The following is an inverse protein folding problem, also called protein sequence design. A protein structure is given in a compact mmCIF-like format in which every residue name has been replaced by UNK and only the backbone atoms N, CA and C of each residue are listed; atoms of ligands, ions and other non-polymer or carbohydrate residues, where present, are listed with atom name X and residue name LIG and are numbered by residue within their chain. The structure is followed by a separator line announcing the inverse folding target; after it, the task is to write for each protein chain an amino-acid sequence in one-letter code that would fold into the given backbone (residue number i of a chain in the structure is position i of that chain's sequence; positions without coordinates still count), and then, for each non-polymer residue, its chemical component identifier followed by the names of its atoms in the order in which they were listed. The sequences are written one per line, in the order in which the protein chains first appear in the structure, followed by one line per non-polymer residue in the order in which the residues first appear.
data_IF_978225034419
#
_entry.id   IF_978225034419
#
_cell.length_a   1.000
_cell.length_b   1.000
_cell.length_c   1.000
_cell.angle_alpha   90.00
_cell.angle_beta   90.00
_cell.angle_gamma   90.00
#
_symmetry.space_group_name_H-M   'P 1'
#
loop_
_entity.id
_entity.type
_entity.pdbx_description
1 polymer ?
#
# COMPACT_ATOMS: atom_id res chain seq x y z
N UNK A 1 -43.73 12.12 5.48
CA UNK A 1 -44.15 11.85 3.92
C UNK A 1 -44.44 9.67 3.87
N UNK A 2 -45.18 10.07 2.61
CA UNK A 2 -45.98 9.09 2.39
C UNK A 2 -45.90 7.42 2.21
N UNK A 3 -46.75 6.74 2.44
CA UNK A 3 -46.14 5.26 3.41
C UNK A 3 -46.11 4.58 1.53
N UNK A 4 -45.90 5.10 0.82
CA UNK A 4 -45.58 4.08 -0.32
C UNK A 4 -43.89 3.55 -0.57
N UNK A 5 -42.79 3.97 0.16
CA UNK A 5 -41.43 3.78 -0.18
C UNK A 5 -40.66 2.41 1.01
N UNK A 6 -42.12 1.53 1.78
CA UNK A 6 -41.55 0.88 2.48
C UNK A 6 -41.82 -0.82 1.70
N UNK A 7 -41.55 -0.87 0.41
CA UNK A 7 -42.05 -2.44 0.17
C UNK A 7 -41.64 -2.82 -0.71
N UNK A 8 -39.52 -2.62 -0.70
CA UNK A 8 -39.34 -3.37 -1.93
C UNK A 8 -37.75 -3.52 -1.59
N UNK A 9 -37.60 -3.78 -0.15
CA UNK A 9 -35.95 -4.34 0.12
C UNK A 9 -36.56 -4.53 1.70
N UNK A 10 -35.77 -5.67 1.95
CA UNK A 10 -35.57 -5.88 3.47
C UNK A 10 -34.69 -4.70 4.19
N UNK A 11 -36.08 -3.90 5.07
CA UNK A 11 -35.09 -2.43 5.82
C UNK A 11 -34.51 -2.53 6.86
N UNK A 12 -33.82 -4.77 7.13
CA UNK A 12 -32.90 -4.63 8.05
C UNK A 12 -31.76 -4.48 7.04
N UNK A 13 -30.87 -4.77 5.75
CA UNK A 13 -29.99 -4.73 5.21
C UNK A 13 -29.95 -3.37 4.88
N UNK A 14 -30.35 -2.27 4.37
CA UNK A 14 -30.13 -1.16 4.18
C UNK A 14 -30.21 -0.48 4.95
N UNK A 15 -30.55 -0.22 6.63
CA UNK A 15 -30.26 -0.14 7.34
C UNK A 15 -29.17 -0.90 8.16
N UNK A 16 -29.05 -2.03 8.34
CA UNK A 16 -27.31 -2.29 8.64
C UNK A 16 -26.43 -2.36 8.16
N UNK A 17 -26.55 -1.95 7.04
CA UNK A 17 -25.15 -1.72 6.37
C UNK A 17 -24.96 -0.38 6.24
N UNK A 18 -26.12 0.88 6.38
CA UNK A 18 -25.78 2.05 6.83
C UNK A 18 -25.24 2.20 8.42
N UNK A 19 -26.15 1.25 9.27
CA UNK A 19 -25.15 1.68 10.42
C UNK A 19 -23.61 0.89 10.44
N UNK A 20 -23.37 0.09 10.00
CA UNK A 20 -22.23 -0.88 9.91
C UNK A 20 -21.41 -0.08 9.22
N UNK A 21 -21.75 0.40 8.02
CA UNK A 21 -21.00 0.87 7.54
C UNK A 21 -20.20 2.63 8.18
N UNK A 22 -21.06 3.23 9.13
CA UNK A 22 -20.80 4.54 9.35
C UNK A 22 -20.29 4.06 10.91
N UNK A 23 -20.31 2.68 11.45
CA UNK A 23 -19.54 2.19 12.42
C UNK A 23 -18.08 2.03 12.29
N UNK A 24 -18.10 1.49 10.81
CA UNK A 24 -16.69 1.11 10.82
C UNK A 24 -15.78 2.35 10.09
N UNK A 25 -16.79 3.16 9.40
CA UNK A 25 -15.55 4.97 8.84
C UNK A 25 -15.51 5.26 10.41
N UNK A 26 -16.41 5.00 11.12
CA UNK A 26 -16.33 6.07 12.54
C UNK A 26 -14.85 5.29 13.27
N UNK A 27 -14.85 3.75 13.26
CA UNK A 27 -13.59 2.95 14.38
C UNK A 27 -12.44 3.18 13.29
N UNK A 28 -12.80 3.35 11.80
CA UNK A 28 -11.49 3.35 10.82
C UNK A 28 -10.67 4.66 10.92
N UNK A 29 -11.43 5.65 10.99
CA UNK A 29 -11.08 7.12 11.22
C UNK A 29 -10.29 7.16 12.69
N UNK A 30 -10.69 6.67 13.81
CA UNK A 30 -10.44 6.75 14.74
C UNK A 30 -8.95 5.90 15.29
N UNK A 31 -8.95 4.77 14.55
CA UNK A 31 -7.61 4.00 14.10
C UNK A 31 -6.90 4.76 13.45
N UNK A 32 -6.97 5.23 12.68
CA UNK A 32 -6.17 5.41 11.86
C UNK A 32 -5.73 6.69 11.98
N UNK A 33 -6.41 8.02 12.67
CA UNK A 33 -6.06 8.95 13.47
C UNK A 33 -4.87 9.04 14.94
N UNK A 34 -5.53 7.63 15.38
CA UNK A 34 -4.51 7.48 16.37
C UNK A 34 -3.00 6.65 15.78
N UNK A 35 -3.29 5.86 14.85
CA UNK A 35 -2.12 5.52 14.45
C UNK A 35 -1.29 6.62 13.95
N UNK A 36 -2.08 7.43 13.04
CA UNK A 36 -1.24 8.94 12.88
C UNK A 36 0.05 9.47 14.42
N UNK A 37 -0.83 9.37 15.07
CA UNK A 37 -0.76 10.38 16.13
C UNK A 37 0.45 9.53 17.13
N UNK A 38 0.61 8.29 17.08
CA UNK A 38 1.04 7.22 17.59
C UNK A 38 2.84 7.25 16.67
N UNK A 39 2.64 6.99 15.33
CA UNK A 39 3.80 7.14 14.94
C UNK A 39 4.34 8.46 14.32
N UNK A 40 4.00 9.68 14.07
CA UNK A 40 4.49 11.15 14.67
C UNK A 40 5.35 10.90 15.93
N UNK A 41 4.66 10.49 17.30
CA UNK A 41 5.44 11.28 18.03
C UNK A 41 6.68 10.03 18.15
N UNK A 42 6.10 8.59 17.83
CA UNK A 42 7.13 7.61 17.63
C UNK A 42 8.29 8.02 16.83
N UNK A 43 8.01 8.38 15.58
CA UNK A 43 9.36 8.81 14.58
C UNK A 43 9.73 10.34 15.60
N UNK A 44 8.92 11.10 16.11
CA UNK A 44 10.46 12.32 16.63
C UNK A 44 11.01 11.77 18.20
N UNK A 45 10.32 10.99 18.68
CA UNK A 45 10.97 10.62 20.36
C UNK A 45 11.88 9.59 19.74
N UNK A 46 12.21 8.80 18.34
CA UNK A 46 12.96 7.63 17.84
C UNK A 46 14.21 8.70 17.19
N UNK A 47 14.07 9.52 16.77
CA UNK A 47 14.74 10.71 15.91
C UNK A 47 15.33 11.25 16.77
N UNK A 48 15.11 11.83 17.94
CA UNK A 48 15.66 12.52 19.17
C UNK A 48 16.61 11.57 19.70
N UNK A 49 15.86 10.15 20.40
CA UNK A 49 17.29 9.67 20.88
C UNK A 49 18.42 9.23 20.12
N UNK A 50 18.41 8.46 18.82
CA UNK A 50 19.01 8.40 18.23
C UNK A 50 20.19 9.66 17.72
N UNK A 51 19.73 10.88 17.41
CA UNK A 51 20.31 11.64 17.83
C UNK A 51 21.20 11.85 19.38
N UNK A 52 20.41 11.59 20.21
CA UNK A 52 21.55 12.14 21.73
C UNK A 52 22.50 10.77 22.03
N UNK A 53 21.90 9.38 21.04
CA UNK A 53 23.57 8.37 21.56
C UNK A 53 24.69 8.73 19.86
N UNK A 54 24.56 9.09 18.75
CA UNK A 54 24.75 9.66 17.85
C UNK A 54 24.32 10.09 16.93
N UNK A 55 24.91 10.98 16.51
CA UNK A 55 24.48 11.80 14.84
C UNK A 55 25.19 11.18 14.18
N UNK A 56 26.75 10.88 14.07
CA UNK A 56 27.39 10.06 13.10
C UNK A 56 26.10 8.88 12.58
N UNK A 57 26.10 8.14 13.66
CA UNK A 57 25.06 6.84 12.84
C UNK A 57 24.10 7.41 12.30
N UNK A 58 23.41 8.44 12.99
CA UNK A 58 22.23 9.03 12.64
C UNK A 58 22.36 9.19 10.90
N UNK A 59 23.48 10.17 10.66
CA UNK A 59 23.61 9.95 9.27
C UNK A 59 23.78 9.07 8.51
N UNK A 60 24.24 8.39 8.98
CA UNK A 60 24.45 6.78 8.17
C UNK A 60 23.06 6.59 7.74
N UNK A 61 21.98 6.42 8.82
CA UNK A 61 20.84 5.66 8.32
C UNK A 61 19.96 6.49 7.59
N UNK A 62 20.39 8.19 7.87
CA UNK A 62 19.55 9.18 6.92
C UNK A 62 20.09 9.03 5.92
N UNK A 63 21.19 8.40 5.27
CA UNK A 63 21.98 8.16 3.87
C UNK A 63 21.48 6.59 3.00
N UNK A 64 21.56 5.80 4.14
CA UNK A 64 21.22 4.22 3.64
C UNK A 64 19.48 4.25 3.40
N UNK A 65 18.67 5.22 3.94
CA UNK A 65 17.41 5.28 3.80
C UNK A 65 16.89 5.77 2.41
N UNK A 66 17.34 6.84 1.93
CA UNK A 66 16.82 7.27 0.63
C UNK A 66 17.88 6.38 -0.73
N UNK A 67 18.72 5.45 -0.55
CA UNK A 67 18.97 4.81 -1.34
C UNK A 67 17.86 3.73 -1.48
N UNK A 68 17.65 2.92 -0.16
CA UNK A 68 16.53 2.44 -0.07
C UNK A 68 15.44 2.64 -1.14
N UNK A 69 14.57 3.34 -0.76
CA UNK A 69 13.99 4.26 -1.39
C UNK A 69 13.50 4.15 -2.90
N UNK A 70 15.11 4.61 -3.06
CA UNK A 70 14.97 4.41 -4.78
C UNK A 70 15.29 3.14 -5.16
N UNK A 71 15.94 2.30 -4.15
CA UNK A 71 15.54 0.75 -4.98
C UNK A 71 14.03 0.66 -5.13
N UNK A 72 13.54 0.40 -3.86
CA UNK A 72 11.96 0.11 -3.76
C UNK A 72 10.87 1.02 -5.05
N UNK A 73 11.48 1.97 -5.12
CA UNK A 73 10.36 2.71 -5.79
C UNK A 73 10.44 2.71 -7.10
N UNK A 74 11.58 2.13 -7.73
CA UNK A 74 11.86 1.51 -9.25
C UNK A 74 10.91 0.13 -9.30
N UNK A 75 11.39 -0.62 -7.72
CA UNK A 75 10.95 -2.51 -8.44
C UNK A 75 9.62 -1.92 -8.23
N UNK A 76 8.33 -0.94 -7.50
CA UNK A 76 7.19 -0.55 -7.16
C UNK A 76 6.46 -0.14 -8.58
N UNK A 77 7.52 1.30 -9.13
CA UNK A 77 7.01 1.34 -10.58
C UNK A 77 6.89 0.39 -11.66
N UNK A 78 7.86 -0.36 -11.53
CA UNK A 78 7.62 -1.48 -12.55
C UNK A 78 6.61 -2.31 -12.60
N UNK A 79 6.62 -3.26 -11.03
CA UNK A 79 5.51 -3.80 -10.92
C UNK A 79 3.80 -3.01 -10.53
N UNK A 80 3.52 -2.00 -10.53
CA UNK A 80 2.57 -1.21 -10.95
C UNK A 80 2.34 -1.30 -12.55
N UNK A 81 2.77 -1.20 -13.34
CA UNK A 81 3.30 -1.16 -14.91
C UNK A 81 2.47 -2.26 -15.74
N UNK A 82 3.57 -4.15 -14.63
CA UNK A 82 2.33 -4.78 -15.02
C UNK A 82 1.03 -5.08 -14.39
N UNK A 83 1.38 -4.75 -13.12
CA UNK A 83 -0.13 -5.06 -12.67
C UNK A 83 -1.57 -4.05 -13.40
N UNK A 84 -0.96 -3.18 -14.38
CA UNK A 84 -1.85 -2.16 -14.92
C UNK A 84 -2.36 -3.02 -16.20
N UNK A 85 -1.21 -3.56 -16.89
CA UNK A 85 -1.42 -4.59 -17.95
C UNK A 85 -1.97 -5.80 -17.69
N UNK A 86 -1.98 -6.57 -16.60
CA UNK A 86 -2.76 -7.74 -15.98
C UNK A 86 -4.20 -6.85 -15.82
N UNK A 87 -4.70 -5.91 -15.53
CA UNK A 87 -6.08 -5.70 -15.42
C UNK A 87 -6.85 -5.32 -16.33
N UNK A 88 -5.62 -4.53 -17.15
CA UNK A 88 -6.54 -4.35 -18.73
C UNK A 88 -6.91 -5.78 -19.30
N UNK A 89 -5.74 -6.58 -19.55
CA UNK A 89 -5.95 -8.22 -19.80
C UNK A 89 -7.67 -9.04 -19.30
N UNK A 90 -7.63 -8.80 -17.99
CA UNK A 90 -8.50 -8.95 -17.68
C UNK A 90 -9.43 -8.55 -17.95
N UNK A 91 -10.19 -6.99 -18.48
CA UNK A 91 -10.81 -6.49 -18.68
C UNK A 91 -10.71 -7.11 -20.54
N UNK A 92 -10.10 -7.68 -21.13
CA UNK A 92 -10.32 -8.35 -22.29
C UNK A 92 -10.75 -9.71 -22.03
N UNK A 93 -10.27 -10.25 -21.62
CA UNK A 93 -10.46 -11.75 -21.11
C UNK A 93 -12.22 -11.73 -20.56
N UNK A 94 -12.74 -11.13 -19.92
CA UNK A 94 -14.26 -10.77 -19.48
C UNK A 94 -14.80 -10.35 -20.69
N UNK A 95 -14.62 -9.12 -21.42
CA UNK A 95 -14.90 -8.77 -22.33
C UNK A 95 -15.36 -10.04 -23.18
N UNK A 96 -14.23 -10.48 -23.72
CA UNK A 96 -14.55 -11.91 -24.47
C UNK A 96 -15.48 -12.72 -24.23
N UNK A 97 -15.33 -13.23 -22.80
CA UNK A 97 -16.29 -14.07 -22.15
C UNK A 97 -17.58 -13.53 -22.36
N UNK A 98 -17.61 -12.62 -22.36
CA UNK A 98 -19.04 -12.01 -22.27
C UNK A 98 -20.18 -12.24 -23.68
N UNK A 99 -18.62 -11.19 -24.64
CA UNK A 99 -19.13 -11.69 -26.02
C UNK A 99 -19.85 -13.27 -26.37
N UNK A 100 -18.92 -14.07 -25.73
CA UNK A 100 -18.72 -15.90 -26.41
C UNK A 100 -20.06 -16.21 -25.57
N UNK A 101 -20.53 -15.89 -24.44
CA UNK A 101 -21.88 -16.40 -23.55
C UNK A 101 -22.91 -15.81 -24.46
N UNK A 102 -23.42 -14.23 -24.58
CA UNK A 102 -24.44 -13.84 -25.36
C UNK A 102 -24.35 -14.17 -27.09
N UNK A 103 -23.41 -14.10 -27.33
CA UNK A 103 -23.37 -14.80 -28.81
C UNK A 103 -23.02 -16.18 -29.06
N UNK A 104 -23.44 -17.08 -28.12
CA UNK A 104 -23.46 -18.16 -28.17
C UNK A 104 -23.89 -19.28 -29.66
N UNK A 105 -25.30 -19.12 -29.65
CA UNK A 105 -25.72 -19.30 -30.71
C UNK A 105 -25.22 -18.72 -32.08
N UNK A 106 -24.76 -17.71 -32.23
CA UNK A 106 -23.94 -16.97 -33.86
C UNK A 106 -22.81 -17.66 -33.40
N UNK A 107 -21.85 -17.89 -32.59
CA UNK A 107 -20.58 -18.51 -32.60
C UNK A 107 -20.51 -20.30 -33.00
N UNK A 108 -21.53 -21.00 -32.78
CA UNK A 108 -22.22 -22.35 -33.10
C UNK A 108 -22.77 -22.30 -34.19
N UNK A 109 -23.76 -21.30 -35.20
CA UNK A 109 -24.71 -21.48 -36.12
C UNK A 109 -23.29 -20.94 -37.52
N UNK A 110 -22.00 -20.55 -37.23
CA UNK A 110 -20.83 -20.19 -37.78
C UNK A 110 -20.00 -21.29 -37.91
N UNK A 111 -20.05 -21.97 -36.79
CA UNK A 111 -18.97 -22.70 -36.96
C UNK A 111 -17.53 -22.30 -36.07
N UNK A 112 -17.58 -20.88 -35.41
CA UNK A 112 -16.25 -20.29 -34.80
C UNK A 112 -15.84 -20.27 -33.51
N UNK A 113 -16.29 -21.68 -33.25
CA UNK A 113 -15.39 -22.08 -31.85
C UNK A 113 -14.05 -21.80 -31.72
N UNK A 114 -13.18 -22.09 -32.62
CA UNK A 114 -11.87 -22.57 -32.35
C UNK A 114 -11.25 -21.59 -32.47
N UNK A 115 -11.74 -20.59 -33.31
CA UNK A 115 -11.51 -19.23 -33.47
C UNK A 115 -11.49 -18.42 -32.41
N UNK A 116 -12.94 -18.11 -31.63
CA UNK A 116 -13.17 -18.27 -30.12
C UNK A 116 -11.98 -18.79 -29.24
N UNK A 117 -11.67 -19.78 -29.50
CA UNK A 117 -11.00 -20.67 -28.26
C UNK A 117 -9.52 -19.74 -28.26
N UNK A 118 -9.07 -19.93 -29.65
CA UNK A 118 -7.63 -19.00 -30.08
C UNK A 118 -7.46 -17.89 -29.80
N UNK A 119 -8.57 -16.89 -29.85
CA UNK A 119 -9.01 -15.86 -29.10
C UNK A 119 -8.62 -15.47 -27.70
N UNK A 120 -9.16 -16.19 -26.85
CA UNK A 120 -9.42 -16.76 -25.29
C UNK A 120 -7.66 -17.13 -25.25
N UNK A 121 -7.25 -18.26 -25.99
CA UNK A 121 -6.05 -18.59 -25.62
C UNK A 121 -4.78 -17.34 -25.31
N UNK A 122 -5.05 -16.54 -26.66
CA UNK A 122 -4.08 -15.47 -27.14
C UNK A 122 -4.17 -14.18 -25.50
N UNK A 123 -5.22 -13.94 -25.43
CA UNK A 123 -5.88 -12.72 -24.34
C UNK A 123 -4.94 -13.96 -23.24
N UNK A 124 -4.97 -14.96 -22.55
CA UNK A 124 -5.02 -15.57 -21.36
C UNK A 124 -3.20 -15.70 -21.31
N UNK A 125 -2.65 -15.79 -22.50
CA UNK A 125 -1.35 -15.85 -22.45
C UNK A 125 -0.80 -14.90 -21.94
N UNK A 126 -1.49 -13.84 -22.63
CA UNK A 126 -1.32 -11.93 -22.66
C UNK A 126 -1.22 -11.70 -20.83
N UNK A 127 -2.07 -12.02 -20.53
CA UNK A 127 -2.59 -12.14 -18.93
C UNK A 127 -1.69 -12.67 -17.83
N UNK A 128 -1.74 -14.40 -18.49
CA UNK A 128 -0.30 -14.70 -17.51
C UNK A 128 0.96 -14.27 -17.26
N UNK A 129 1.62 -13.74 -18.50
CA UNK A 129 2.87 -12.82 -18.72
C UNK A 129 2.76 -11.73 -17.70
N UNK A 130 1.59 -10.95 -17.98
CA UNK A 130 1.63 -9.51 -17.15
C UNK A 130 1.59 -9.80 -15.57
N UNK A 131 0.82 -11.15 -15.46
CA UNK A 131 0.67 -11.17 -13.73
C UNK A 131 1.34 -11.90 -13.31
N UNK A 132 2.68 -13.00 -14.12
CA UNK A 132 3.47 -13.37 -13.66
C UNK A 132 4.88 -12.02 -13.12
N UNK A 133 5.35 -11.13 -14.06
CA UNK A 133 6.06 -10.15 -14.10
C UNK A 133 5.70 -9.29 -12.29
N UNK A 134 4.03 -9.10 -12.91
CA UNK A 134 3.62 -8.38 -11.54
C UNK A 134 4.07 -9.07 -9.90
N UNK A 135 3.17 -10.25 -10.37
CA UNK A 135 3.74 -11.02 -9.09
C UNK A 135 5.24 -11.37 -8.32
N UNK A 136 5.91 -11.64 -9.56
CA UNK A 136 7.57 -11.71 -9.50
C UNK A 136 8.00 -10.28 -8.79
N UNK A 137 7.75 -9.05 -9.31
CA UNK A 137 8.32 -8.21 -8.37
C UNK A 137 7.77 -7.70 -7.49
N UNK A 138 6.67 -7.72 -7.37
CA UNK A 138 5.90 -7.70 -6.17
C UNK A 138 6.70 -8.72 -4.98
N UNK A 139 6.88 -9.78 -5.45
CA UNK A 139 7.35 -11.23 -4.37
C UNK A 139 8.72 -10.89 -4.10
N UNK A 140 9.87 -9.79 -4.83
CA UNK A 140 11.18 -9.65 -4.68
C UNK A 140 11.63 -8.30 -3.56
N UNK A 141 10.12 -7.72 -3.66
CA UNK A 141 10.20 -6.64 -2.62
C UNK A 141 10.93 -6.48 -1.57
N UNK A 142 10.17 -7.45 -0.79
CA UNK A 142 9.90 -8.10 0.75
C UNK A 142 11.81 -8.15 1.09
N UNK A 143 12.40 -9.60 -0.09
CA UNK A 143 13.71 -9.96 0.16
C UNK A 143 14.43 -8.47 -0.20
N UNK A 144 14.19 -8.00 -0.97
CA UNK A 144 15.21 -6.72 -1.24
C UNK A 144 14.77 -5.60 -0.06
N UNK A 145 13.80 -5.31 0.91
CA UNK A 145 13.80 -4.85 1.90
C UNK A 145 14.70 -5.42 2.71
N UNK A 146 14.28 -6.68 3.20
CA UNK A 146 15.46 -7.39 4.14
C UNK A 146 16.98 -7.34 3.78
N UNK A 147 17.39 -6.89 2.41
CA UNK A 147 18.51 -7.00 2.30
C UNK A 147 19.19 -5.57 1.95
N UNK A 148 18.32 -4.39 2.50
CA UNK A 148 18.93 -3.23 2.30
C UNK A 148 19.05 -3.09 3.91
N UNK A 149 18.45 -3.52 4.51
CA UNK A 149 18.21 -3.34 6.39
C UNK A 149 19.20 -4.41 6.93
N UNK A 150 19.09 -4.95 6.10
CA UNK A 150 20.78 -6.05 6.70
C UNK A 150 22.32 -5.09 6.56
N UNK A 151 22.21 -4.48 5.39
CA UNK A 151 23.17 -3.96 4.84
C UNK A 151 23.25 -2.37 6.27
N UNK A 152 22.62 -2.04 6.58
CA UNK A 152 22.18 -1.10 7.47
C UNK A 152 22.38 -1.31 8.88
N UNK A 153 22.22 -2.61 8.88
CA UNK A 153 22.50 -3.05 10.29
C UNK A 153 23.81 -3.91 10.33
N UNK A 154 24.80 -3.87 9.19
CA UNK A 154 26.23 -4.20 9.01
C UNK A 154 26.80 -2.84 9.19
N UNK A 155 26.54 -2.04 8.48
CA UNK A 155 27.01 -0.58 8.56
C UNK A 155 26.62 0.24 9.76
N UNK A 156 25.99 0.19 10.73
CA UNK A 156 25.81 0.34 12.08
C UNK A 156 26.65 -0.32 13.04
N UNK A 157 26.61 -2.09 12.83
CA UNK A 157 27.14 -2.60 13.87
C UNK A 157 29.01 -2.30 13.83
N UNK A 158 29.54 -2.12 12.32
CA UNK A 158 30.93 -2.01 12.48
C UNK A 158 30.79 -0.35 12.81
N UNK A 159 30.86 0.68 12.43
CA UNK A 159 31.28 1.85 12.48
C UNK A 159 30.69 2.11 14.34
N UNK A 160 29.67 1.50 14.94
CA UNK A 160 29.18 1.36 16.02
C UNK A 160 30.08 0.86 16.92
N UNK A 161 30.75 -0.10 16.11
CA UNK A 161 31.90 -0.90 17.04
C UNK A 161 32.83 -0.22 16.77
N UNK A 162 33.81 0.47 15.95
CA UNK A 162 34.55 1.54 15.94
C UNK A 162 34.07 2.63 17.38
N UNK A 163 33.01 3.10 17.30
CA UNK A 163 32.80 4.16 17.94
C UNK A 163 32.97 3.62 19.64
N UNK A 164 32.70 2.19 20.10
CA UNK A 164 32.83 1.72 21.25
C UNK A 164 34.42 1.58 21.71
N UNK A 165 35.14 0.84 21.04
CA UNK A 165 36.39 1.15 21.00
C UNK A 165 37.19 2.42 21.20
N UNK A 166 36.76 3.16 20.69
CA UNK A 166 36.97 4.73 21.02
C UNK A 166 36.38 5.80 22.64
N UNK A 167 35.66 4.45 22.86
CA UNK A 167 34.69 5.15 24.43
C UNK A 167 34.06 6.09 24.06
N UNK A 168 33.48 6.46 22.96
CA UNK A 168 32.61 7.44 22.70
C UNK A 168 30.90 7.06 22.93
N UNK A 169 30.52 6.25 23.12
CA UNK A 169 29.44 5.86 23.18
C UNK A 169 29.89 4.20 23.88
N UNK A 170 28.41 3.23 24.42
CA UNK A 170 28.55 1.92 24.94
C UNK A 170 28.04 1.51 24.08
N UNK A 171 28.40 0.04 24.53
CA UNK A 171 28.06 -1.38 24.20
C UNK A 171 26.43 -1.07 23.85
N UNK A 172 25.84 -0.57 25.54
CA UNK A 172 24.51 -0.82 25.08
C UNK A 172 24.01 -0.01 24.22
N UNK A 173 24.33 1.62 24.12
CA UNK A 173 23.81 2.38 22.72
C UNK A 173 24.00 1.85 21.46
N UNK A 174 24.71 1.49 21.25
CA UNK A 174 24.72 0.33 19.61
C UNK A 174 22.96 -0.57 19.80
N UNK A 175 23.01 -0.80 20.99
CA UNK A 175 21.85 -2.63 20.94
C UNK A 175 20.59 -1.10 20.82
N UNK A 176 20.36 -0.34 21.84
CA UNK A 176 19.42 0.39 21.84
C UNK A 176 19.28 1.50 19.99
N UNK A 177 20.63 1.94 19.75
CA UNK A 177 19.96 2.44 18.19
C UNK A 177 20.02 1.21 17.03
N UNK A 178 20.50 0.22 17.28
CA UNK A 178 20.15 -0.92 16.21
C UNK A 178 18.35 -0.78 16.52
N UNK A 179 17.50 -0.85 17.43
CA UNK A 179 15.83 -1.08 17.76
C UNK A 179 15.91 0.30 17.10
N UNK A 180 15.84 1.13 17.97
CA UNK A 180 15.35 2.89 17.18
C UNK A 180 15.83 2.72 15.18
N UNK A 181 16.37 2.38 14.72
CA UNK A 181 17.00 2.50 13.45
C UNK A 181 15.47 1.36 12.87
N UNK A 182 15.42 0.17 13.42
CA UNK A 182 14.50 -1.02 12.86
C UNK A 182 12.98 0.10 13.31
N UNK A 183 12.88 0.65 14.38
CA UNK A 183 11.99 1.48 14.58
C UNK A 183 11.47 2.52 13.54
N UNK A 184 12.52 3.11 13.08
CA UNK A 184 12.21 4.04 12.34
C UNK A 184 11.87 3.75 11.03
N UNK A 185 12.55 2.51 10.56
CA UNK A 185 11.79 2.08 9.02
C UNK A 185 10.38 1.68 9.15
N UNK A 186 9.60 1.40 10.17
CA UNK A 186 8.50 0.59 9.92
C UNK A 186 7.35 1.96 9.65
N UNK A 187 7.43 3.18 10.57
CA UNK A 187 6.65 4.41 9.54
C UNK A 187 6.47 4.69 8.81
N UNK A 188 7.82 4.43 7.57
CA UNK A 188 7.62 4.97 6.00
C UNK A 188 6.92 4.15 5.54
N UNK A 189 6.60 2.77 5.91
CA UNK A 189 5.99 1.67 5.13
C UNK A 189 4.30 2.58 5.68
N UNK A 190 4.05 3.03 6.80
CA UNK A 190 2.89 2.97 7.06
C UNK A 190 2.08 4.81 6.43
N UNK A 191 3.24 5.61 5.95
CA UNK A 191 2.92 6.96 5.42
C UNK A 191 2.76 7.00 4.39
N UNK A 192 3.25 5.86 3.34
CA UNK A 192 3.17 5.05 1.91
C UNK A 192 1.02 5.34 1.89
N UNK A 193 0.75 4.98 2.99
CA UNK A 193 -1.15 4.49 3.31
C UNK A 193 -1.78 5.83 3.87
N UNK A 194 -0.71 6.75 4.46
CA UNK A 194 -1.27 8.52 4.57
C UNK A 194 -1.99 8.88 3.18
N UNK A 195 -1.21 8.44 2.16
CA UNK A 195 -1.72 9.14 0.98
C UNK A 195 -3.09 8.48 0.35
N UNK A 196 -3.97 7.90 1.36
CA UNK A 196 -5.21 7.63 1.17
C UNK A 196 -6.11 8.07 1.99
N UNK A 197 -5.43 8.79 3.52
CA UNK A 197 -6.29 9.08 3.90
C UNK A 197 -5.86 10.73 3.98
N UNK A 198 -4.88 11.31 3.63
CA UNK A 198 -4.79 12.40 3.07
C UNK A 198 -6.39 13.00 2.12
N UNK A 199 -6.20 12.18 1.09
CA UNK A 199 -7.32 12.35 0.09
C UNK A 199 -8.80 12.41 0.74
N UNK A 200 -8.95 11.04 1.66
CA UNK A 200 -10.35 10.93 2.41
C UNK A 200 -10.74 12.37 3.13
N UNK A 201 -9.76 12.94 4.07
CA UNK A 201 -9.27 13.76 4.96
C UNK A 201 -9.90 15.32 3.96
N UNK A 202 -9.31 15.58 2.85
CA UNK A 202 -9.45 16.49 1.63
C UNK A 202 -10.82 16.61 1.27
N UNK A 203 -11.29 15.24 0.82
CA UNK A 203 -12.49 15.09 0.39
C UNK A 203 -13.98 15.23 1.16
N UNK A 204 -13.23 14.94 2.90
CA UNK A 204 -14.48 15.18 4.03
C UNK A 204 -14.24 16.61 4.00
N UNK A 205 -13.73 17.26 3.90
CA UNK A 205 -13.72 18.95 4.51
C UNK A 205 -14.33 19.34 2.85
N UNK A 206 -13.76 19.46 1.79
CA UNK A 206 -15.04 19.63 0.91
C UNK A 206 -16.06 19.70 0.96
N UNK A 207 -17.04 18.25 1.34
CA UNK A 207 -18.18 17.83 1.87
C UNK A 207 -18.84 19.24 3.18
N UNK A 208 -18.08 19.16 3.90
CA UNK A 208 -18.15 20.60 5.09
C UNK A 208 -18.52 21.47 4.78
N UNK A 209 -17.74 22.14 3.66
CA UNK A 209 -17.39 23.46 3.13
C UNK A 209 -18.64 23.25 1.98
N UNK A 210 -19.22 22.32 1.25
CA UNK A 210 -20.10 22.48 0.64
C UNK A 210 -21.40 22.86 0.86
N UNK A 211 -21.68 21.80 2.19
CA UNK A 211 -22.74 22.26 3.64
C UNK A 211 -22.92 23.74 3.55
N UNK A 212 -21.55 24.31 4.42
CA UNK A 212 -21.65 25.38 4.55
C UNK A 212 -22.24 26.44 3.83
N UNK A 213 -21.75 26.49 2.54
CA UNK A 213 -21.62 27.37 1.17
C UNK A 213 -23.57 27.20 0.84
N UNK A 214 -24.13 26.45 1.16
CA UNK A 214 -25.16 26.18 0.67
C UNK A 214 -26.24 26.56 1.84
N UNK A 215 -25.81 27.04 3.16
CA UNK A 215 -26.61 27.52 4.28
C UNK A 215 -26.62 29.45 4.10
N UNK A 216 -25.79 29.92 2.98
CA UNK A 216 -26.07 31.40 2.79
C UNK A 216 -26.93 31.56 1.77
#
# INVERSE_FOLDING_TARGET
MPVGYYDAHPYGDVLSRAVNDTENISNTLQQSLTASITSIVTLIGVVVMMLTISPLLTLILLVTIPLSFVGIAQITKRSQGYFKGQQAQIGQLNGHVEEMFTGHQVVKAFGKERESVNKFEAINEKLYQSAWKAQFLSGIMMPMMMFVGNIGYVLISVVGGILVVRRSIEIGDIQAFIQYARQFGQPLNQIANISNVIQSTVASAERILRFSMRKR
#
